data_IF_581477175453
#
_entry.id   IF_581477175453
#
_cell.length_a   1.000
_cell.length_b   1.000
_cell.length_c   1.000
_cell.angle_alpha   90.00
_cell.angle_beta   90.00
_cell.angle_gamma   90.00
#
_symmetry.space_group_name_H-M   'P 1'
#
loop_
_entity.id
_entity.type
_entity.pdbx_description
1 polymer ?
#
# COMPACT_ATOMS: atom_id res chain seq x y z
N UNK A 1 -65.90 -13.50 -15.62
CA UNK A 1 -65.05 -13.70 -15.11
C UNK A 1 -63.35 -13.50 -15.55
N UNK A 2 -62.67 -12.82 -14.46
CA UNK A 2 -61.66 -12.08 -14.08
C UNK A 2 -60.24 -13.07 -14.33
N UNK A 3 -59.69 -12.41 -15.41
CA UNK A 3 -58.25 -12.64 -15.33
C UNK A 3 -57.42 -11.24 -15.49
N UNK A 4 -56.89 -10.30 -14.13
CA UNK A 4 -55.73 -10.83 -13.55
C UNK A 4 -54.37 -10.76 -14.14
N UNK A 5 -54.12 -9.11 -14.20
CA UNK A 5 -53.27 -8.77 -14.32
C UNK A 5 -52.37 -9.16 -13.15
N UNK A 6 -51.23 -10.05 -12.72
CA UNK A 6 -50.79 -9.35 -12.20
C UNK A 6 -49.04 -8.45 -11.97
N UNK A 7 -49.46 -7.01 -11.70
CA UNK A 7 -47.98 -6.47 -11.66
C UNK A 7 -47.60 -6.91 -10.29
N UNK A 8 -45.93 -6.99 -10.33
CA UNK A 8 -45.47 -7.53 -9.33
C UNK A 8 -44.40 -6.09 -8.31
N UNK A 9 -44.72 -5.61 -7.67
CA UNK A 9 -44.18 -4.46 -7.32
C UNK A 9 -42.82 -4.72 -7.05
N UNK A 10 -41.89 -3.99 -7.14
CA UNK A 10 -40.27 -4.59 -6.49
C UNK A 10 -40.68 -3.11 -5.31
N UNK A 11 -40.84 -3.88 -3.92
CA UNK A 11 -40.70 -3.17 -2.67
C UNK A 11 -39.49 -2.90 -2.69
N UNK A 12 -39.17 -1.74 -2.67
CA UNK A 12 -37.62 -0.92 -1.86
C UNK A 12 -37.27 -1.56 -0.56
N UNK A 13 -36.31 -2.10 -0.24
CA UNK A 13 -35.87 -2.15 1.03
C UNK A 13 -35.34 -1.23 1.81
N UNK A 14 -35.82 -0.84 3.06
CA UNK A 14 -35.43 0.69 3.52
C UNK A 14 -34.07 0.71 3.81
N UNK A 15 -33.65 1.84 3.47
CA UNK A 15 -31.94 2.45 4.47
C UNK A 15 -31.66 2.37 5.67
N UNK A 16 -32.85 1.92 6.33
CA UNK A 16 -31.99 1.48 7.16
C UNK A 16 -31.10 -0.01 7.39
N UNK A 17 -31.02 -0.52 6.63
CA UNK A 17 -30.64 -1.71 6.65
C UNK A 17 -29.05 -1.99 6.25
N UNK A 18 -28.48 -0.78 5.81
CA UNK A 18 -27.18 -0.70 5.24
C UNK A 18 -26.38 0.05 6.45
N UNK A 19 -26.84 0.35 7.25
CA UNK A 19 -25.88 0.95 8.21
C UNK A 19 -25.57 -0.21 9.15
N UNK A 20 -25.87 -0.86 9.38
CA UNK A 20 -25.81 -2.11 10.26
C UNK A 20 -24.48 -2.99 10.12
N UNK A 21 -24.42 -3.23 8.53
CA UNK A 21 -22.96 -4.01 8.00
C UNK A 21 -21.65 -3.38 8.35
N UNK A 22 -22.07 -1.52 8.32
CA UNK A 22 -20.56 -1.35 8.45
C UNK A 22 -20.51 -1.29 9.58
N UNK A 23 -20.77 -1.64 11.08
CA UNK A 23 -20.30 -2.07 12.28
C UNK A 23 -19.28 -3.15 12.49
N UNK A 24 -19.45 -4.19 11.60
CA UNK A 24 -19.01 -5.23 12.05
C UNK A 24 -17.74 -5.64 11.83
N UNK A 25 -17.07 -4.26 10.31
CA UNK A 25 -14.99 -4.34 9.99
C UNK A 25 -14.71 -3.79 11.08
N UNK A 26 -15.04 -2.66 12.08
CA UNK A 26 -13.99 -2.07 13.24
C UNK A 26 -14.22 -3.15 14.38
N UNK A 27 -15.09 -4.22 14.38
CA UNK A 27 -14.84 -4.52 15.91
C UNK A 27 -13.80 -5.72 15.62
N UNK A 28 -12.55 -5.74 14.77
CA UNK A 28 -11.48 -6.69 14.87
C UNK A 28 -10.57 -5.54 15.97
N UNK A 29 -10.80 -4.55 16.24
CA UNK A 29 -9.55 -3.95 17.08
C UNK A 29 -9.52 -4.21 18.28
N UNK A 30 -10.83 -4.55 18.99
CA UNK A 30 -11.23 -5.10 20.16
C UNK A 30 -10.12 -6.02 20.71
N UNK A 31 -9.28 -7.34 19.72
CA UNK A 31 -9.28 -8.18 20.23
C UNK A 31 -7.18 -8.19 20.55
N UNK A 32 -6.58 -6.77 20.37
CA UNK A 32 -5.61 -6.71 20.53
C UNK A 32 -5.44 -5.92 21.93
N UNK A 33 -5.96 -5.67 22.39
CA UNK A 33 -6.24 -4.72 23.77
C UNK A 33 -5.12 -5.15 25.27
N UNK A 34 -4.23 -6.32 24.84
CA UNK A 34 -3.61 -6.79 25.96
C UNK A 34 -2.48 -7.64 25.74
N UNK A 35 -2.13 -7.41 24.73
CA UNK A 35 -0.44 -7.38 23.77
C UNK A 35 0.31 -6.57 23.86
N UNK A 36 1.36 -7.06 25.40
CA UNK A 36 2.54 -5.90 25.63
C UNK A 36 3.03 -5.55 24.13
N UNK A 37 3.23 -4.30 24.06
CA UNK A 37 4.08 -3.87 22.44
C UNK A 37 5.67 -4.58 22.78
N UNK A 38 5.89 -5.10 21.46
CA UNK A 38 7.54 -5.43 21.48
C UNK A 38 8.62 -3.99 21.97
N UNK A 39 9.50 -4.65 22.31
CA UNK A 39 10.47 -3.56 22.84
C UNK A 39 10.65 -2.43 21.44
N UNK A 40 11.48 -1.47 21.92
CA UNK A 40 12.03 -1.23 20.61
C UNK A 40 13.24 -1.90 19.44
N UNK A 41 12.81 -1.87 18.47
CA UNK A 41 14.02 -2.53 17.47
C UNK A 41 15.32 -2.09 17.71
N UNK A 42 15.76 -0.92 18.23
CA UNK A 42 17.01 0.13 18.51
C UNK A 42 17.40 -0.65 19.95
N UNK A 43 16.74 -0.90 20.66
CA UNK A 43 16.45 -1.55 21.99
C UNK A 43 17.14 -2.77 22.26
N UNK A 44 16.18 -3.27 21.10
CA UNK A 44 16.63 -4.82 21.14
C UNK A 44 17.24 -5.15 20.39
N UNK A 45 18.26 -4.27 19.73
CA UNK A 45 19.56 -4.73 18.95
C UNK A 45 20.45 -3.84 18.66
N UNK A 46 20.99 -3.44 20.36
CA UNK A 46 21.68 -2.09 20.73
C UNK A 46 22.79 -1.86 19.37
N UNK A 47 23.64 -3.21 18.68
CA UNK A 47 24.69 -2.98 17.62
C UNK A 47 24.62 -2.52 16.12
N UNK A 48 22.91 -2.50 16.35
CA UNK A 48 22.31 -1.80 15.01
C UNK A 48 22.21 -0.05 15.37
N UNK A 49 23.06 0.89 14.45
CA UNK A 49 22.95 2.20 15.19
C UNK A 49 22.37 3.16 13.56
N UNK A 50 21.89 3.98 14.36
CA UNK A 50 21.09 4.88 13.45
C UNK A 50 22.11 5.29 12.82
N UNK A 51 22.05 5.56 11.65
CA UNK A 51 22.79 6.49 10.54
C UNK A 51 22.70 7.88 10.62
N UNK A 52 23.36 8.10 10.16
CA UNK A 52 23.91 9.96 9.68
C UNK A 52 22.68 10.86 9.43
N UNK A 53 21.32 10.73 9.84
CA UNK A 53 19.69 10.95 9.27
C UNK A 53 19.85 12.41 10.26
N UNK A 54 19.50 13.31 9.47
CA UNK A 54 18.54 14.47 9.91
C UNK A 54 17.42 14.15 10.83
N UNK A 55 16.80 14.32 11.85
CA UNK A 55 15.70 14.21 12.71
C UNK A 55 14.50 15.30 11.84
N UNK A 56 13.59 14.35 12.20
CA UNK A 56 12.16 15.41 11.69
C UNK A 56 11.95 16.86 12.39
N UNK A 57 12.35 17.89 11.96
CA UNK A 57 11.82 19.04 12.44
C UNK A 57 10.41 19.44 12.15
N UNK A 58 9.53 20.71 13.26
CA UNK A 58 8.55 20.87 12.73
C UNK A 58 8.27 21.54 11.63
N UNK A 59 9.17 22.22 10.72
CA UNK A 59 9.42 22.92 9.78
C UNK A 59 9.18 21.73 8.46
N UNK A 60 9.58 20.53 8.11
CA UNK A 60 9.47 19.28 7.93
C UNK A 60 8.00 19.11 8.02
N UNK A 61 7.29 19.00 9.12
CA UNK A 61 5.62 19.01 9.54
C UNK A 61 5.09 19.80 8.45
N UNK A 62 5.50 20.96 8.79
CA UNK A 62 4.47 21.73 8.17
C UNK A 62 4.52 22.27 6.90
N UNK A 63 5.60 21.84 6.11
CA UNK A 63 5.81 21.20 4.99
C UNK A 63 5.14 20.30 4.18
N UNK A 64 4.97 19.27 4.78
CA UNK A 64 4.23 17.45 4.45
C UNK A 64 3.11 18.41 4.74
N UNK A 65 2.51 18.94 5.64
CA UNK A 65 0.95 19.41 5.41
C UNK A 65 0.64 20.20 4.22
N UNK A 66 1.74 21.31 3.56
CA UNK A 66 1.47 21.72 2.69
C UNK A 66 1.08 20.86 1.20
N UNK A 67 2.44 20.11 1.32
CA UNK A 67 2.75 18.67 0.20
C UNK A 67 1.28 18.06 0.35
N UNK A 68 0.38 17.67 1.50
CA UNK A 68 -0.25 16.83 1.64
C UNK A 68 -1.58 17.40 2.62
N UNK A 69 -2.60 18.12 1.81
CA UNK A 69 -3.46 18.90 2.29
C UNK A 69 -4.35 18.39 3.55
N UNK A 70 -5.08 17.34 3.07
CA UNK A 70 -5.90 16.72 3.91
C UNK A 70 -5.26 16.21 5.62
N UNK A 71 -5.70 16.37 6.42
CA UNK A 71 -5.10 16.44 7.30
C UNK A 71 -5.34 14.67 8.00
N UNK A 72 -5.81 13.94 7.03
CA UNK A 72 -5.67 12.84 7.40
C UNK A 72 -4.46 11.98 6.94
N UNK A 73 -3.85 12.78 6.02
CA UNK A 73 -2.64 12.38 4.70
C UNK A 73 -1.16 12.69 6.04
N UNK A 74 -1.16 13.17 6.81
CA UNK A 74 -0.08 13.65 8.33
C UNK A 74 -0.35 13.30 9.29
N UNK A 75 0.42 11.82 9.50
CA UNK A 75 -0.18 11.20 10.97
C UNK A 75 1.45 12.01 12.18
N UNK A 76 1.22 12.70 13.14
CA UNK A 76 2.02 12.33 14.48
C UNK A 76 1.90 12.56 15.55
N UNK A 77 0.74 11.93 15.85
CA UNK A 77 0.12 11.60 17.22
C UNK A 77 0.36 10.24 17.48
N UNK A 78 1.03 9.73 18.79
CA UNK A 78 1.55 8.42 19.09
C UNK A 78 0.65 7.25 18.62
N UNK A 79 -0.61 7.56 19.35
CA UNK A 79 -1.94 6.74 18.90
C UNK A 79 -1.90 6.49 17.70
N UNK A 80 -2.08 7.30 16.77
CA UNK A 80 -2.14 6.75 15.28
C UNK A 80 -0.82 6.27 14.77
N UNK A 81 0.29 6.28 15.25
CA UNK A 81 1.56 5.86 14.98
C UNK A 81 2.01 4.55 15.15
N UNK A 82 1.33 4.16 16.25
CA UNK A 82 1.43 2.47 16.58
C UNK A 82 1.38 1.54 15.38
N UNK A 83 0.59 1.60 14.97
CA UNK A 83 0.22 0.68 13.93
C UNK A 83 1.48 0.25 12.62
N UNK A 84 1.81 1.31 12.45
CA UNK A 84 2.76 1.58 11.33
C UNK A 84 3.91 0.86 11.74
N UNK A 85 4.30 1.61 13.04
CA UNK A 85 5.61 0.98 13.72
C UNK A 85 5.77 -0.18 14.35
N UNK A 86 4.77 -0.44 14.64
CA UNK A 86 4.64 -2.42 14.81
C UNK A 86 4.40 -3.13 12.89
N UNK A 87 5.17 -4.46 13.35
CA UNK A 87 5.17 -5.07 11.95
C UNK A 87 3.96 -6.27 12.43
N UNK A 88 3.88 -6.85 11.24
CA UNK A 88 2.62 -8.16 10.89
C UNK A 88 2.75 -9.25 12.68
N UNK A 89 3.76 -9.04 12.64
CA UNK A 89 3.81 -10.74 14.12
C UNK A 89 4.27 -9.89 14.89
N UNK A 90 4.16 -8.99 15.52
CA UNK A 90 4.61 -8.22 16.52
C UNK A 90 5.73 -8.45 17.07
N UNK A 91 7.03 -8.47 16.70
CA UNK A 91 8.19 -8.87 17.03
C UNK A 91 9.19 -7.56 16.95
N UNK A 92 8.98 -6.44 16.39
CA UNK A 92 9.57 -5.80 15.30
C UNK A 92 8.94 -4.49 15.67
N UNK A 93 9.61 -3.35 16.41
CA UNK A 93 9.02 -2.13 16.63
C UNK A 93 9.91 -0.54 16.15
N UNK A 94 9.18 -0.05 15.29
CA UNK A 94 9.94 1.24 15.34
C UNK A 94 9.84 2.76 16.23
N UNK A 95 10.23 3.83 16.30
CA UNK A 95 10.05 4.85 16.98
C UNK A 95 9.84 5.83 15.85
N UNK A 96 8.87 6.12 14.59
CA UNK A 96 8.91 7.06 13.52
C UNK A 96 7.89 7.46 14.25
N UNK A 97 8.26 8.93 13.94
CA UNK A 97 7.48 10.26 14.27
C UNK A 97 6.46 11.13 13.66
N UNK A 98 6.13 10.35 12.14
CA UNK A 98 5.37 10.98 11.19
C UNK A 98 5.29 9.73 10.24
N UNK A 99 4.19 9.39 9.97
CA UNK A 99 3.31 9.15 8.81
C UNK A 99 2.55 9.50 7.53
N UNK A 100 3.37 9.61 6.80
CA UNK A 100 2.73 10.19 5.43
C UNK A 100 2.00 9.57 4.31
N UNK A 101 0.27 10.04 3.97
CA UNK A 101 0.02 9.18 3.43
C UNK A 101 -0.74 9.29 2.27
N UNK A 102 0.00 9.81 0.84
CA UNK A 102 0.35 10.89 0.01
C UNK A 102 -1.05 9.84 -1.26
N UNK A 103 -1.66 10.54 -1.87
CA UNK A 103 -2.49 10.13 -2.79
C UNK A 103 -2.74 9.85 -4.01
N UNK A 104 -1.19 10.68 -4.64
CA UNK A 104 -1.02 10.83 -5.99
C UNK A 104 0.61 10.68 -6.15
N UNK A 105 1.37 10.04 -7.60
CA UNK A 105 2.45 9.93 -7.59
C UNK A 105 3.29 11.38 -7.46
N UNK A 106 2.43 12.64 -7.93
CA UNK A 106 3.18 14.02 -7.45
C UNK A 106 3.45 14.23 -5.90
N UNK A 107 2.56 13.56 -5.00
CA UNK A 107 2.47 13.88 -3.38
C UNK A 107 4.12 13.26 -3.22
N UNK A 108 3.90 12.19 -3.50
CA UNK A 108 5.24 11.28 -3.15
C UNK A 108 6.79 11.80 -3.49
N UNK A 109 6.64 12.12 -5.42
CA UNK A 109 7.79 13.16 -5.70
C UNK A 109 8.40 13.97 -4.83
N UNK A 110 7.49 15.14 -4.19
CA UNK A 110 7.59 16.52 -3.53
C UNK A 110 7.62 15.93 -1.72
N UNK A 111 7.60 14.92 -1.46
CA UNK A 111 7.70 14.42 -0.01
C UNK A 111 9.20 13.85 0.11
N UNK A 112 9.31 12.77 -1.50
CA UNK A 112 10.63 12.14 -1.30
C UNK A 112 11.85 12.96 -1.43
N UNK A 113 11.32 14.44 -2.72
CA UNK A 113 12.66 15.30 -2.73
C UNK A 113 12.72 15.98 -1.28
N UNK A 114 12.41 17.03 -0.61
CA UNK A 114 12.51 17.09 0.40
C UNK A 114 12.62 16.23 1.30
N UNK A 115 12.63 14.62 1.90
CA UNK A 115 13.41 13.56 2.57
C UNK A 115 15.02 13.59 2.12
N UNK A 116 15.09 13.94 0.90
CA UNK A 116 16.51 13.77 0.28
C UNK A 116 17.20 15.20 0.32
N UNK A 117 16.86 16.35 0.61
CA UNK A 117 17.15 17.74 0.77
C UNK A 117 17.64 17.61 1.91
N UNK A 118 16.55 17.14 2.96
CA UNK A 118 17.39 16.89 4.40
C UNK A 118 17.68 15.89 5.14
N UNK A 119 18.22 14.75 4.24
CA UNK A 119 18.34 13.53 4.73
C UNK A 119 17.85 12.94 5.38
N UNK A 120 16.56 12.77 5.41
CA UNK A 120 15.49 12.48 6.08
C UNK A 120 15.62 10.69 5.55
N UNK A 121 15.70 10.17 6.64
CA UNK A 121 15.41 8.50 6.40
C UNK A 121 13.83 8.00 6.36
N UNK A 122 13.46 7.59 5.15
CA UNK A 122 12.37 6.70 4.68
C UNK A 122 11.93 5.50 5.00
N UNK A 123 10.95 5.12 5.22
CA UNK A 123 10.39 3.58 4.94
C UNK A 123 8.66 3.50 3.92
N UNK A 124 9.20 2.66 2.96
CA UNK A 124 7.93 2.71 2.15
C UNK A 124 7.02 1.63 3.03
N UNK A 125 5.75 1.57 2.97
CA UNK A 125 4.55 1.03 3.66
C UNK A 125 3.29 0.67 2.38
N UNK A 126 3.26 -0.66 2.23
CA UNK A 126 1.97 -1.03 1.73
C UNK A 126 0.76 -1.33 3.03
N UNK A 127 0.26 -2.31 3.13
CA UNK A 127 -0.54 -3.51 3.63
C UNK A 127 0.15 -3.55 5.22
N UNK A 128 1.31 -3.27 5.74
CA UNK A 128 2.01 -4.03 6.54
C UNK A 128 1.91 -5.36 6.81
N UNK A 129 2.18 -6.27 5.67
CA UNK A 129 2.09 -7.75 6.10
C UNK A 129 2.72 -8.24 5.79
N UNK A 130 4.58 -7.56 5.76
CA UNK A 130 5.66 -7.99 5.43
C UNK A 130 5.74 -9.32 6.41
N UNK A 131 6.89 -10.07 6.41
CA UNK A 131 7.46 -11.04 7.50
C UNK A 131 8.75 -11.12 8.11
N UNK A 132 9.44 -10.15 7.09
CA UNK A 132 11.14 -10.19 7.51
C UNK A 132 11.41 -8.24 7.83
N UNK A 133 10.63 -7.72 8.57
CA UNK A 133 10.57 -6.38 9.43
C UNK A 133 10.80 -5.56 8.32
N UNK A 134 10.71 -5.80 7.06
CA UNK A 134 11.42 -4.55 6.10
C UNK A 134 10.13 -3.39 5.95
N UNK A 135 8.94 -3.86 6.16
CA UNK A 135 7.51 -2.96 6.18
C UNK A 135 7.75 -1.79 7.36
N UNK A 136 8.49 -1.76 8.38
CA UNK A 136 8.51 -1.15 9.66
C UNK A 136 9.99 -0.36 9.87
N UNK A 137 9.81 1.08 10.75
CA UNK A 137 11.31 1.63 10.87
C UNK A 137 11.74 0.90 12.11
N UNK A 138 13.23 1.22 11.84
CA UNK A 138 14.13 0.80 12.92
C UNK A 138 14.18 1.54 13.62
N UNK A 139 14.32 2.92 13.70
CA UNK A 139 14.47 3.91 14.47
C UNK A 139 13.24 5.07 14.05
N UNK A 140 13.87 6.24 13.65
CA UNK A 140 12.64 7.65 13.92
C UNK A 140 12.56 7.69 11.85
N UNK A 141 12.49 6.67 10.88
CA UNK A 141 12.46 7.15 9.82
C UNK A 141 10.99 7.21 9.44
N UNK A 142 10.73 8.34 8.37
CA UNK A 142 9.52 8.51 8.35
C UNK A 142 8.84 7.63 7.54
N UNK A 143 7.69 7.20 8.03
CA UNK A 143 6.84 6.19 7.06
C UNK A 143 5.77 6.86 6.03
N UNK A 144 5.97 5.96 4.52
CA UNK A 144 5.15 6.73 3.52
C UNK A 144 4.91 5.65 3.07
N UNK A 145 3.21 5.89 3.64
CA UNK A 145 2.01 4.82 3.32
C UNK A 145 1.36 5.27 2.25
N UNK A 146 1.07 3.73 1.28
CA UNK A 146 0.55 3.78 0.04
C UNK A 146 -1.06 3.97 0.11
N UNK A 147 -1.63 3.30 1.32
CA UNK A 147 -2.81 3.06 1.73
C UNK A 147 -4.05 3.97 1.08
N UNK A 148 -3.92 5.13 1.24
CA UNK A 148 -4.89 6.51 0.08
C UNK A 148 -4.38 6.44 -0.85
N UNK A 149 -3.84 5.46 -1.87
CA UNK A 149 -3.48 5.26 -3.09
C UNK A 149 -4.29 4.27 -3.75
N UNK A 150 -5.72 4.34 -3.95
CA UNK A 150 -6.56 3.23 -4.12
C UNK A 150 -7.30 3.05 -5.64
N UNK A 151 -6.95 3.87 -6.19
CA UNK A 151 -8.00 4.20 -7.61
C UNK A 151 -7.21 2.75 -8.29
N UNK A 152 -7.89 2.52 -9.39
CA UNK A 152 -8.24 1.38 -10.52
C UNK A 152 -8.28 2.67 -11.58
N UNK A 153 -7.13 2.85 -12.15
CA UNK A 153 -7.08 3.52 -13.54
C UNK A 153 -7.84 3.44 -14.76
N UNK A 154 -7.30 2.24 -15.17
CA UNK A 154 -7.67 1.27 -16.23
C UNK A 154 -7.91 -0.01 -16.33
N UNK A 155 -9.09 -0.67 -16.81
CA UNK A 155 -8.90 -2.25 -17.00
C UNK A 155 -9.41 -2.49 -18.75
N UNK A 156 -8.33 -3.24 -19.57
CA UNK A 156 -8.88 -3.22 -20.64
C UNK A 156 -9.13 -4.85 -20.59
N UNK A 157 -10.56 -5.12 -20.97
CA UNK A 157 -10.88 -6.75 -20.79
C UNK A 157 -10.57 -7.56 -21.76
N UNK A 158 -9.93 -7.04 -22.83
CA UNK A 158 -10.00 -7.89 -24.56
C UNK A 158 -8.65 -8.03 -23.92
N UNK A 159 -7.49 -7.34 -23.68
CA UNK A 159 -6.00 -7.40 -22.95
C UNK A 159 -6.11 -8.35 -21.46
N UNK A 160 -6.82 -8.17 -21.21
CA UNK A 160 -6.76 -8.27 -19.62
C UNK A 160 -5.82 -7.84 -18.69
N UNK A 161 -5.29 -6.52 -19.34
CA UNK A 161 -4.43 -5.36 -18.66
C UNK A 161 -5.32 -4.59 -17.17
N UNK A 162 -4.66 -4.71 -16.68
CA UNK A 162 -4.79 -3.55 -14.85
C UNK A 162 -3.70 -2.48 -14.88
N UNK A 163 -4.57 -1.64 -14.80
CA UNK A 163 -3.91 -0.09 -14.49
C UNK A 163 -4.19 0.02 -12.99
N UNK A 164 -3.53 -0.06 -11.91
CA UNK A 164 -3.70 0.73 -10.34
C UNK A 164 -2.99 1.30 -9.94
N UNK A 165 -3.25 1.55 -8.55
CA UNK A 165 -2.48 2.69 -8.02
C UNK A 165 -1.87 1.59 -7.17
N UNK A 166 -0.65 1.56 -6.48
CA UNK A 166 0.03 0.60 -5.36
C UNK A 166 -0.89 0.68 -4.48
N UNK A 167 -1.43 0.95 -3.54
CA UNK A 167 -2.16 1.22 -2.34
C UNK A 167 -3.71 -0.13 -2.56
N UNK A 168 -3.87 -0.41 -3.89
CA UNK A 168 -4.87 -1.03 -4.32
C UNK A 168 -4.64 -2.48 -3.45
N UNK A 169 -5.55 -2.64 -2.60
CA UNK A 169 -5.63 -4.20 -2.04
C UNK A 169 -5.90 -5.07 -3.35
N UNK A 170 -5.33 -6.30 -2.78
CA UNK A 170 -5.48 -7.54 -3.61
C UNK A 170 -6.63 -8.10 -3.85
N UNK A 171 -7.55 -7.97 -2.85
CA UNK A 171 -8.78 -8.74 -2.62
C UNK A 171 -9.55 -7.86 -3.34
N UNK A 172 -9.80 -6.07 -2.96
CA UNK A 172 -10.28 -5.20 -3.70
C UNK A 172 -9.95 -5.48 -5.49
N UNK A 173 -9.12 -5.95 -5.95
CA UNK A 173 -8.32 -6.31 -7.19
C UNK A 173 -9.33 -7.36 -7.97
N UNK A 174 -9.18 -8.37 -7.28
CA UNK A 174 -9.18 -10.19 -7.75
C UNK A 174 -10.73 -10.11 -7.71
N UNK A 175 -11.68 -9.17 -6.59
CA UNK A 175 -13.13 -9.18 -6.44
C UNK A 175 -13.86 -8.43 -7.46
N UNK A 176 -13.09 -6.58 -8.35
CA UNK A 176 -13.19 -5.78 -9.49
C UNK A 176 -13.37 -6.66 -10.86
N UNK A 177 -12.07 -7.45 -11.12
CA UNK A 177 -11.58 -7.97 -12.17
C UNK A 177 -12.51 -9.20 -12.53
N UNK A 178 -13.11 -10.33 -11.21
CA UNK A 178 -13.93 -11.02 -11.35
C UNK A 178 -15.22 -11.01 -11.79
N UNK A 179 -15.99 -9.91 -11.05
CA UNK A 179 -17.19 -9.27 -11.16
C UNK A 179 -17.46 -8.45 -12.86
N UNK A 180 -16.90 -7.51 -13.43
CA UNK A 180 -16.97 -6.69 -13.99
C UNK A 180 -16.28 -7.16 -15.40
N UNK A 181 -15.78 -8.07 -15.33
CA UNK A 181 -14.79 -8.39 -17.02
C UNK A 181 -14.44 -10.13 -16.83
N UNK A 182 -14.95 -11.19 -15.61
CA UNK A 182 -14.40 -12.29 -16.09
C UNK A 182 -12.86 -12.59 -15.88
N UNK A 183 -12.18 -11.31 -15.39
CA UNK A 183 -10.46 -12.02 -14.99
C UNK A 183 -10.17 -12.65 -13.86
N UNK A 184 -9.37 -12.56 -13.67
CA UNK A 184 -8.66 -12.50 -12.34
C UNK A 184 -7.17 -12.56 -11.91
N UNK A 185 -6.75 -11.86 -10.72
CA UNK A 185 -5.54 -11.83 -10.55
C UNK A 185 -4.81 -12.94 -11.13
N UNK A 186 -3.13 -12.38 -11.48
CA UNK A 186 -2.27 -13.66 -11.84
C UNK A 186 -2.07 -14.36 -10.37
N UNK A 187 -1.47 -13.62 -9.32
CA UNK A 187 -1.12 -13.61 -7.32
C UNK A 187 -2.51 -13.84 -6.67
N UNK A 188 -2.13 -14.86 -5.83
CA UNK A 188 -3.54 -14.50 -4.51
C UNK A 188 -2.26 -15.63 -3.01
N UNK A 189 -2.38 -14.65 -2.41
CA UNK A 189 -1.74 -15.01 -1.26
C UNK A 189 -2.95 -14.81 0.51
N UNK A 190 -2.45 -15.21 1.37
CA UNK A 190 -2.78 -15.14 2.78
C UNK A 190 -3.20 -14.15 3.05
N UNK A 191 -2.69 -12.68 2.86
CA UNK A 191 -3.07 -11.45 3.32
C UNK A 191 -3.80 -10.82 2.56
N UNK A 192 -4.44 -10.98 1.30
CA UNK A 192 -5.31 -10.60 0.22
C UNK A 192 -5.98 -9.49 0.59
N UNK A 193 -6.90 -9.63 2.20
CA UNK A 193 -7.52 -8.55 2.41
C UNK A 193 -6.47 -7.59 3.07
N UNK A 194 -5.72 -7.68 3.21
CA UNK A 194 -4.67 -6.05 3.39
C UNK A 194 -3.33 -6.10 2.93
N UNK A 195 -3.09 -7.11 1.81
CA UNK A 195 -1.78 -6.98 1.25
C UNK A 195 -2.26 -5.95 -0.15
N UNK A 196 -1.20 -4.96 -0.27
CA UNK A 196 -1.56 -3.62 -1.17
C UNK A 196 -0.50 -4.56 -2.57
N UNK A 197 -1.04 -3.69 -4.07
CA UNK A 197 -0.25 -4.16 -4.72
C UNK A 197 0.92 -3.90 -5.09
N UNK A 198 1.46 -2.66 -5.09
CA UNK A 198 2.66 -1.86 -4.69
C UNK A 198 3.71 -2.91 -3.52
N UNK A 199 3.06 -3.41 -2.64
CA UNK A 199 4.09 -4.16 -1.48
C UNK A 199 4.02 -5.81 -1.91
N UNK A 200 3.19 -6.47 -3.38
CA UNK A 200 3.23 -7.60 -3.45
C UNK A 200 4.60 -7.08 -4.59
N UNK A 201 4.39 -6.15 -5.93
CA UNK A 201 5.42 -6.20 -6.48
C UNK A 201 7.44 -5.93 -6.02
N UNK A 202 7.01 -4.65 -5.01
CA UNK A 202 8.09 -4.65 -3.80
C UNK A 202 8.98 -5.88 -3.50
N UNK A 203 8.21 -7.12 -3.05
CA UNK A 203 8.55 -8.10 -2.35
C UNK A 203 8.19 -9.33 -3.30
N UNK A 204 8.06 -9.33 -4.54
CA UNK A 204 8.18 -9.79 -5.76
C UNK A 204 7.20 -11.26 -5.15
N UNK A 205 6.19 -11.14 -4.47
CA UNK A 205 5.25 -11.87 -3.79
C UNK A 205 4.67 -12.85 -4.82
N UNK A 206 4.79 -14.07 -4.31
CA UNK A 206 4.32 -15.56 -5.35
C UNK A 206 3.08 -16.12 -4.91
N UNK A 207 2.78 -17.04 -3.94
CA UNK A 207 1.46 -17.25 -3.42
C UNK A 207 1.29 -18.37 -4.32
N UNK A 208 -0.12 -18.77 -3.71
CA UNK A 208 -1.32 -20.41 -3.99
C UNK A 208 -1.14 -20.51 -5.83
N UNK A 209 -0.99 -18.96 -6.43
CA UNK A 209 -1.51 -19.45 -8.04
C UNK A 209 0.03 -19.44 -8.96
N UNK A 210 1.28 -19.30 -7.90
CA UNK A 210 2.47 -18.88 -8.56
C UNK A 210 3.26 -20.37 -9.40
N UNK A 211 2.70 -21.70 -9.46
CA UNK A 211 2.48 -22.71 -10.45
C UNK A 211 1.96 -22.71 -11.63
N UNK A 212 0.93 -21.90 -11.60
CA UNK A 212 0.36 -21.65 -13.25
C UNK A 212 0.64 -20.40 -13.65
N UNK A 213 0.72 -19.41 -13.07
CA UNK A 213 0.87 -17.83 -13.38
C UNK A 213 2.52 -17.66 -13.55
N UNK A 214 3.14 -18.05 -12.31
CA UNK A 214 4.30 -17.89 -12.51
C UNK A 214 4.68 -16.25 -11.95
N UNK A 215 6.03 -15.76 -11.95
CA UNK A 215 6.20 -14.81 -10.80
C UNK A 215 5.89 -13.28 -11.21
N UNK A 216 5.86 -12.04 -10.60
CA UNK A 216 5.09 -10.85 -10.78
C UNK A 216 7.03 -10.34 -12.09
N UNK A 217 7.70 -10.70 -11.96
CA UNK A 217 8.77 -10.75 -13.00
C UNK A 217 8.49 -10.85 -14.64
N UNK A 218 7.36 -11.84 -14.52
CA UNK A 218 6.71 -11.84 -15.91
C UNK A 218 5.60 -11.68 -16.37
N UNK A 219 4.65 -11.20 -14.84
CA UNK A 219 3.37 -10.69 -15.14
C UNK A 219 2.94 -9.07 -15.03
N UNK A 220 4.05 -8.24 -14.25
CA UNK A 220 3.70 -7.15 -14.33
C UNK A 220 4.53 -6.53 -15.80
N UNK A 221 3.75 -5.22 -16.38
CA UNK A 221 3.93 -4.83 -17.76
C UNK A 221 4.68 -3.78 -17.37
N UNK A 222 4.56 -3.09 -16.75
CA UNK A 222 5.34 -1.67 -16.09
C UNK A 222 4.72 -1.30 -15.00
N UNK A 223 6.10 0.07 -14.13
CA UNK A 223 5.96 0.63 -13.19
C UNK A 223 6.05 1.64 -13.56
N UNK A 224 5.47 2.62 -12.31
CA UNK A 224 6.03 4.20 -12.42
C UNK A 224 5.84 3.85 -10.91
N UNK A 225 7.74 4.66 -10.71
CA UNK A 225 8.08 4.54 -9.82
C UNK A 225 8.59 6.19 -9.11
N UNK A 226 8.52 6.45 -7.66
CA UNK A 226 9.44 7.11 -7.37
C UNK A 226 10.74 7.51 -6.35
N UNK A 227 12.19 8.01 -7.49
CA UNK A 227 13.27 7.75 -6.76
C UNK A 227 13.60 8.50 -5.27
N UNK A 228 14.31 8.23 -4.87
CA UNK A 228 14.94 8.79 -3.52
C UNK A 228 14.94 10.49 -3.37
N UNK A 229 15.19 10.96 -4.75
CA UNK A 229 15.35 12.36 -5.05
C UNK A 229 14.45 13.00 -5.61
N UNK A 230 13.42 12.08 -5.56
CA UNK A 230 11.91 12.60 -6.07
C UNK A 230 11.40 12.78 -7.75
N UNK A 231 12.56 11.97 -8.55
CA UNK A 231 12.62 11.82 -9.81
C UNK A 231 10.78 10.86 -10.08
N UNK A 232 10.69 11.06 -11.00
CA UNK A 232 9.37 10.22 -11.34
C UNK A 232 10.16 9.16 -12.55
N UNK A 233 10.08 7.78 -12.14
CA UNK A 233 10.33 7.16 -13.33
C UNK A 233 9.11 6.56 -14.07
N UNK A 234 8.82 6.68 -15.34
CA UNK A 234 7.80 6.28 -15.56
C UNK A 234 8.01 4.97 -16.62
N UNK A 235 7.91 3.66 -15.93
CA UNK A 235 8.47 2.56 -16.86
C UNK A 235 7.29 1.93 -16.88
N UNK A 236 5.83 2.95 -17.03
CA UNK A 236 4.20 2.16 -17.10
C UNK A 236 4.33 1.94 -18.32
N UNK A 237 4.10 0.79 -18.63
CA UNK A 237 3.84 -0.11 -20.37
C UNK A 237 2.06 -0.89 -19.98
N UNK A 238 1.28 -1.37 -21.05
CA UNK A 238 0.56 -1.96 -21.20
C UNK A 238 0.56 -2.91 -22.01
N UNK A 239 1.94 -3.05 -22.73
CA UNK A 239 2.60 -3.61 -23.89
C UNK A 239 3.12 -5.26 -23.62
N UNK A 240 2.09 -6.14 -23.89
CA UNK A 240 2.78 -7.56 -23.41
C UNK A 240 4.11 -8.04 -24.01
N UNK A 241 4.86 -7.21 -25.07
CA UNK A 241 6.33 -6.92 -25.70
C UNK A 241 6.58 -6.30 -26.05
N UNK A 242 7.67 -5.57 -25.54
CA UNK A 242 8.36 -4.43 -25.53
C UNK A 242 9.76 -4.58 -25.13
N UNK A 243 10.28 -4.06 -25.88
CA UNK A 243 12.54 -4.51 -25.91
C UNK A 243 12.72 -3.28 -26.39
N UNK A 244 12.47 -2.21 -26.47
CA UNK A 244 13.34 -0.46 -26.21
C UNK A 244 14.14 -0.17 -25.94
N UNK A 245 15.21 -1.16 -25.26
CA UNK A 245 15.70 -0.55 -24.22
C UNK A 245 15.99 -1.93 -23.06
N UNK A 246 16.61 -1.10 -21.72
CA UNK A 246 16.97 -2.18 -20.86
C UNK A 246 15.00 -2.62 -20.06
N UNK A 247 14.85 -3.08 -19.25
CA UNK A 247 14.06 -3.20 -18.28
C UNK A 247 13.79 -2.67 -17.03
N UNK A 248 13.86 -1.83 -17.00
CA UNK A 248 14.19 -1.57 -15.87
C UNK A 248 13.40 -1.57 -14.70
N UNK A 249 11.81 -1.64 -14.83
CA UNK A 249 10.99 -2.67 -14.36
C UNK A 249 11.36 -3.36 -12.49
N UNK A 250 12.06 -4.28 -13.76
CA UNK A 250 12.44 -5.18 -13.52
C UNK A 250 13.08 -5.17 -12.27
N UNK A 251 13.94 -3.89 -11.68
CA UNK A 251 14.96 -3.42 -10.46
C UNK A 251 14.00 -3.22 -9.21
N UNK A 252 13.06 -3.06 -9.48
CA UNK A 252 12.24 -1.86 -8.40
C UNK A 252 11.53 -3.81 -7.83
N UNK A 253 11.18 -4.77 -9.37
CA UNK A 253 10.25 -6.13 -8.77
C UNK A 253 11.39 -6.87 -7.67
N UNK A 254 10.91 -6.96 -6.28
CA UNK A 254 11.85 -7.72 -5.55
C UNK A 254 13.01 -6.22 -4.51
N UNK A 255 12.81 -5.38 -5.18
CA UNK A 255 13.89 -4.19 -4.51
C UNK A 255 13.66 -3.57 -2.77
N UNK A 256 12.21 -4.30 -2.16
CA UNK A 256 11.51 -4.22 -1.08
C UNK A 256 11.81 -2.92 -0.51
N UNK A 257 11.53 -1.59 -1.72
CA UNK A 257 11.57 -0.22 -1.47
C UNK A 257 12.54 0.47 -1.20
N UNK A 258 13.64 -0.46 -1.79
CA UNK A 258 15.05 0.12 -1.40
C UNK A 258 15.60 1.30 -2.77
N UNK A 259 15.42 0.92 -3.60
CA UNK A 259 15.73 1.56 -5.13
C UNK A 259 14.27 2.88 -5.67
N UNK A 260 13.28 3.08 -4.69
CA UNK A 260 11.81 3.78 -5.25
C UNK A 260 11.04 3.38 -4.22
N UNK A 261 9.70 4.08 -4.63
CA UNK A 261 8.04 3.93 -3.70
C UNK A 261 7.14 3.67 -5.01
#
# INVERSE_FOLDING_TARGET
>A
MRSLVKRTAVHGRSLAEFVTLSRRCLASSSRLRNRKLPDLTSERYPHVKRGDYATLSQEDVSFFREVLPEASQVLTTAEDLQGYNTDWMGIVRGDSRAVLRPKSTKEISRVLKRCNDRRLAVVPQGGNTGLVGGSVPVFDEIVISTELMTDVISVDPVSGVLVCQAGCVLERLDGLLREEHDLMMPLDLGAKGSCQIGGNVSTNAGGIRLLRYGSLHGTVLGVEAVLANGDVLDCLSSLRKDNTGYDLKQLFIGSEGTLGV
#
